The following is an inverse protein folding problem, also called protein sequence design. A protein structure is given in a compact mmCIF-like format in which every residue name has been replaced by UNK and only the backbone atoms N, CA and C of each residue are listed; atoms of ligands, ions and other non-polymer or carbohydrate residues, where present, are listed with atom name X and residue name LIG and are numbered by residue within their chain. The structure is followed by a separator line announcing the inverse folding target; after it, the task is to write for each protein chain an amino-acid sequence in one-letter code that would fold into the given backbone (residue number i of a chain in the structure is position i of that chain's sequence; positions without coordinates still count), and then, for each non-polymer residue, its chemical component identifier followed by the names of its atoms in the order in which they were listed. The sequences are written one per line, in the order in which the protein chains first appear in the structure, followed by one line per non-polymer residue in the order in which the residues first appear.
data_IF_840414592164
#
_entry.id   IF_840414592164
#
_cell.length_a   1.000
_cell.length_b   1.000
_cell.length_c   1.000
_cell.angle_alpha   90.00
_cell.angle_beta   90.00
_cell.angle_gamma   90.00
#
_symmetry.space_group_name_H-M   'P 1'
#
loop_
_entity.id
_entity.type
_entity.pdbx_description
1 polymer ?
#
# COMPACT_ATOMS: atom_id res chain seq x y z
N UNK A 1 76.60 -6.96 3.17
CA UNK A 1 76.98 -7.80 2.30
C UNK A 1 75.72 -8.63 1.63
N UNK A 2 76.21 -9.67 0.33
CA UNK A 2 75.21 -10.60 -0.22
C UNK A 2 74.08 -11.00 1.30
N UNK A 3 74.34 -11.40 2.07
CA UNK A 3 73.67 -12.07 3.06
C UNK A 3 72.22 -11.38 3.71
N UNK A 4 72.78 -9.88 3.97
CA UNK A 4 72.10 -9.11 4.29
C UNK A 4 70.79 -8.97 3.24
N UNK A 5 71.00 -8.77 1.57
CA UNK A 5 70.40 -8.48 0.99
C UNK A 5 69.32 -9.93 0.67
N UNK A 6 69.99 -10.82 0.45
CA UNK A 6 68.88 -12.58 0.81
C UNK A 6 68.36 -12.69 1.98
N UNK A 7 68.23 -12.18 3.19
CA UNK A 7 67.37 -11.93 4.05
C UNK A 7 66.37 -10.33 4.06
N UNK A 8 66.59 -9.86 3.42
CA UNK A 8 65.96 -8.42 2.89
C UNK A 8 64.50 -9.13 1.95
N UNK A 9 65.05 -9.85 0.84
CA UNK A 9 64.05 -10.18 0.21
C UNK A 9 63.32 -11.46 0.70
N UNK A 10 63.94 -12.40 1.58
CA UNK A 10 63.04 -13.06 1.94
C UNK A 10 62.07 -12.54 3.35
N UNK A 11 62.76 -11.67 3.81
CA UNK A 11 61.94 -10.85 4.51
C UNK A 11 60.50 -9.92 4.01
N UNK A 12 60.53 -9.20 3.15
CA UNK A 12 59.46 -9.13 1.86
C UNK A 12 58.42 -10.26 1.28
N UNK A 13 59.00 -11.37 1.04
CA UNK A 13 58.27 -12.19 0.33
C UNK A 13 57.09 -12.78 1.44
N UNK A 14 58.04 -12.89 2.34
CA UNK A 14 57.00 -13.68 4.09
C UNK A 14 56.25 -12.66 4.21
N UNK A 15 56.45 -11.71 4.01
CA UNK A 15 55.48 -10.45 4.59
C UNK A 15 54.38 -10.52 3.61
N UNK A 16 54.88 -10.24 1.80
CA UNK A 16 53.66 -10.04 1.31
C UNK A 16 52.75 -11.49 1.10
N UNK A 17 53.00 -12.91 1.69
CA UNK A 17 52.67 -13.63 1.23
C UNK A 17 51.03 -13.73 2.70
N UNK A 18 51.48 -13.09 3.82
CA UNK A 18 50.97 -13.44 5.25
C UNK A 18 50.05 -12.57 5.16
N UNK A 19 50.18 -10.90 3.97
CA UNK A 19 49.28 -10.17 3.56
C UNK A 19 48.42 -10.80 2.62
N UNK A 20 48.93 -11.38 1.86
CA UNK A 20 47.68 -11.70 0.52
C UNK A 20 46.96 -12.94 1.60
N UNK A 21 47.11 -13.46 2.11
CA UNK A 21 46.15 -14.85 2.74
C UNK A 21 45.29 -14.10 4.01
N UNK A 22 46.14 -13.23 4.53
CA UNK A 22 44.90 -12.15 5.61
C UNK A 22 44.19 -11.63 4.15
N UNK A 23 44.28 -11.10 3.05
CA UNK A 23 42.82 -9.78 2.00
C UNK A 23 41.95 -11.50 1.40
N UNK A 24 42.87 -12.85 1.48
CA UNK A 24 41.72 -13.66 0.91
C UNK A 24 40.53 -14.21 2.16
N UNK A 25 41.63 -14.40 3.23
CA UNK A 25 40.24 -15.31 4.35
C UNK A 25 39.86 -13.47 5.22
N UNK A 26 39.94 -12.49 4.20
CA UNK A 26 38.95 -11.28 4.94
C UNK A 26 37.73 -11.01 4.33
N UNK A 27 37.98 -11.17 2.74
CA UNK A 27 37.12 -11.01 1.48
C UNK A 27 35.98 -12.19 2.00
N UNK A 28 36.35 -13.47 2.02
CA UNK A 28 35.73 -14.64 2.32
C UNK A 28 35.14 -15.12 3.16
N UNK A 29 36.03 -14.70 4.49
CA UNK A 29 35.09 -14.81 5.87
C UNK A 29 35.06 -14.15 6.94
N UNK A 30 36.01 -13.41 7.09
CA UNK A 30 36.22 -12.67 8.26
C UNK A 30 34.98 -11.21 8.23
N UNK A 31 34.63 -10.64 6.89
CA UNK A 31 34.18 -9.41 6.61
C UNK A 31 32.36 -10.09 6.98
N UNK A 32 31.85 -11.30 6.34
CA UNK A 32 30.81 -11.72 6.39
C UNK A 32 29.96 -12.29 7.94
N UNK A 33 31.10 -12.64 8.59
CA UNK A 33 31.15 -13.26 10.06
C UNK A 33 30.86 -12.47 10.88
N UNK A 34 31.70 -10.99 10.98
CA UNK A 34 31.60 -9.72 11.39
C UNK A 34 29.94 -9.04 11.28
N UNK A 35 29.55 -9.34 10.41
CA UNK A 35 27.97 -8.81 10.09
C UNK A 35 27.27 -9.79 10.33
N UNK A 36 27.30 -10.66 10.25
CA UNK A 36 26.02 -12.02 10.44
C UNK A 36 25.46 -12.08 11.74
N UNK A 37 24.41 -11.82 11.99
CA UNK A 37 22.81 -11.76 12.89
C UNK A 37 23.05 -10.41 13.00
N UNK A 38 23.71 -9.43 12.90
CA UNK A 38 24.12 -8.11 13.06
C UNK A 38 22.70 -6.80 12.51
N UNK A 39 21.81 -5.85 13.27
CA UNK A 39 20.75 -5.54 12.67
C UNK A 39 21.84 -4.86 10.74
N UNK A 40 20.42 -4.23 10.34
CA UNK A 40 21.11 -3.59 9.10
C UNK A 40 21.76 -2.07 9.70
N UNK A 41 21.53 -1.10 10.35
CA UNK A 41 22.23 -0.05 11.21
C UNK A 41 23.54 -0.61 11.77
N UNK A 42 23.08 -1.57 12.41
CA UNK A 42 24.79 -2.44 13.29
C UNK A 42 25.96 -2.92 12.23
N UNK A 43 25.00 -3.28 11.58
CA UNK A 43 26.07 -4.17 10.21
C UNK A 43 26.86 -2.67 9.28
N UNK A 44 26.05 -1.73 9.19
CA UNK A 44 26.26 -0.70 8.56
C UNK A 44 27.64 0.07 9.24
N UNK A 45 27.38 0.37 10.31
CA UNK A 45 28.51 0.30 11.09
C UNK A 45 29.64 -0.01 11.30
N UNK A 46 29.53 -1.23 11.58
CA UNK A 46 30.42 -2.37 11.70
C UNK A 46 31.60 -2.22 9.98
N UNK A 47 30.51 -2.14 8.81
CA UNK A 47 31.48 -2.23 7.87
C UNK A 47 32.17 -0.56 7.59
N UNK A 48 31.25 0.34 7.77
CA UNK A 48 31.92 2.04 7.51
C UNK A 48 33.30 2.29 8.79
N UNK A 49 33.26 1.67 9.73
CA UNK A 49 34.08 1.90 11.00
C UNK A 49 35.04 0.72 11.10
N UNK A 50 34.34 -0.23 11.92
CA UNK A 50 35.40 -0.90 11.90
C UNK A 50 36.46 -1.55 10.66
N UNK A 51 35.77 -1.98 10.00
CA UNK A 51 35.83 -2.72 8.27
C UNK A 51 36.58 -2.07 7.38
N UNK A 52 36.66 -1.05 7.14
CA UNK A 52 36.87 0.16 6.28
C UNK A 52 38.31 0.69 7.16
N UNK A 53 38.31 1.04 8.69
CA UNK A 53 39.39 0.61 9.67
C UNK A 53 40.75 0.05 9.60
N UNK A 54 40.06 -1.53 9.47
CA UNK A 54 40.94 -2.67 8.97
C UNK A 54 41.87 -2.57 8.07
N UNK A 55 40.57 -2.20 6.77
CA UNK A 55 41.54 -2.10 5.61
C UNK A 55 42.41 -1.24 5.61
N UNK A 56 42.00 -0.08 6.14
CA UNK A 56 43.23 1.21 6.32
C UNK A 56 44.16 1.27 6.86
N UNK A 57 44.33 -0.03 7.64
CA UNK A 57 45.37 -0.63 8.49
C UNK A 57 46.53 -1.15 7.09
N UNK A 58 45.55 -2.28 6.89
CA UNK A 58 46.48 -2.99 5.64
C UNK A 58 46.49 -2.38 4.52
N UNK A 59 46.08 -1.30 4.13
CA UNK A 59 47.10 -0.23 3.21
C UNK A 59 47.99 0.06 3.25
N UNK A 60 48.79 0.52 4.92
CA UNK A 60 49.70 1.45 5.11
C UNK A 60 50.72 -0.05 4.85
N UNK A 61 50.52 -0.97 5.25
CA UNK A 61 51.20 -2.21 5.32
C UNK A 61 51.71 -2.73 3.84
N UNK A 62 50.56 -2.50 3.02
CA UNK A 62 50.94 -2.39 1.38
C UNK A 62 51.79 -1.64 1.47
N UNK A 63 51.48 -0.05 1.70
CA UNK A 63 52.53 0.59 1.05
C UNK A 63 54.23 0.94 2.05
N UNK A 64 54.39 0.07 3.11
CA UNK A 64 55.46 -0.33 3.41
C UNK A 64 55.94 -1.43 2.48
N UNK A 65 55.12 -2.21 2.16
CA UNK A 65 55.57 -3.37 1.26
C UNK A 65 56.15 -2.53 -0.27
N UNK A 66 55.51 -1.93 -0.55
CA UNK A 66 55.74 -1.23 -1.83
C UNK A 66 57.19 -0.32 -1.71
N UNK A 67 57.51 0.10 -0.49
CA UNK A 67 58.34 1.44 -0.85
C UNK A 67 59.82 0.25 -0.63
N UNK A 68 59.50 -0.95 0.26
CA UNK A 68 60.39 -2.01 0.39
C UNK A 68 60.91 -2.38 -1.10
N UNK A 69 59.28 -2.96 -1.97
CA UNK A 69 59.97 -3.41 -2.88
C UNK A 69 60.90 -2.79 -4.14
N UNK A 70 60.52 -0.85 -4.08
CA UNK A 70 61.25 -0.28 -4.89
C UNK A 70 62.59 -0.14 -4.71
N UNK A 71 62.98 -0.59 -3.37
CA UNK A 71 64.71 -0.52 -2.96
C UNK A 71 65.09 -1.64 -3.38
N UNK A 72 64.29 -2.60 -3.01
CA UNK A 72 64.88 -4.20 -3.86
C UNK A 72 65.12 -3.89 -4.79
N UNK A 73 63.89 -3.67 -5.64
CA UNK A 73 63.89 -3.59 -7.65
C UNK A 73 65.54 -2.50 -8.04
N UNK A 74 66.30 -2.06 -7.18
CA UNK A 74 67.34 -1.16 -7.17
C UNK A 74 68.63 -1.91 -6.86
N UNK A 75 68.49 -2.96 -5.90
CA UNK A 75 69.24 -3.41 -5.13
C UNK A 75 69.91 -4.77 -5.52
N UNK A 76 68.50 -5.78 -6.63
CA UNK A 76 68.66 -7.15 -6.68
C UNK A 76 69.42 -7.22 -8.28
N UNK A 77 70.02 -7.94 -8.39
CA UNK A 77 70.48 -8.31 -10.08
C UNK A 77 69.76 -10.08 -10.71
N UNK A 78 69.47 -10.65 -9.76
CA UNK A 78 68.69 -11.99 -10.03
C UNK A 78 67.01 -11.89 -10.78
N UNK A 79 67.36 -12.17 -12.16
CA UNK A 79 65.96 -11.75 -12.86
C UNK A 79 64.37 -12.09 -12.20
N UNK A 80 64.77 -13.47 -11.84
CA UNK A 80 63.87 -14.23 -10.60
C UNK A 80 63.03 -13.92 -10.08
N UNK A 81 64.15 -13.38 -9.05
CA UNK A 81 63.75 -12.28 -7.81
C UNK A 81 63.12 -10.73 -8.17
N UNK A 82 63.35 -10.31 -9.25
CA UNK A 82 63.08 -9.16 -9.84
C UNK A 82 61.57 -10.12 -10.30
N UNK A 83 61.06 -10.83 -10.83
CA UNK A 83 59.59 -11.16 -11.29
C UNK A 83 59.16 -11.04 -10.30
N UNK A 84 59.63 -12.02 -9.24
CA UNK A 84 58.53 -12.16 -8.16
C UNK A 84 58.41 -11.29 -7.54
N UNK A 85 58.84 -10.02 -7.14
CA UNK A 85 59.23 -8.56 -6.28
C UNK A 85 57.75 -7.74 -7.41
N UNK A 86 57.92 -7.80 -8.76
CA UNK A 86 56.83 -7.32 -9.47
C UNK A 86 55.55 -8.08 -9.23
N UNK A 87 55.83 -9.26 -9.27
CA UNK A 87 54.42 -9.80 -9.33
C UNK A 87 53.42 -9.96 -8.23
N UNK A 88 54.35 -9.80 -6.66
CA UNK A 88 53.91 -9.45 -5.09
C UNK A 88 53.33 -8.48 -5.34
N UNK A 89 53.35 -7.26 -5.39
CA UNK A 89 53.68 -5.97 -5.84
C UNK A 89 52.10 -5.76 -6.05
N UNK A 90 52.01 -6.33 -7.79
CA UNK A 90 50.59 -6.45 -8.18
C UNK A 90 49.38 -6.96 -7.64
N UNK A 91 50.10 -8.64 -7.46
CA UNK A 91 48.68 -9.38 -6.25
C UNK A 91 48.64 -8.10 -5.04
N UNK A 92 49.46 -7.96 -4.41
CA UNK A 92 49.06 -7.19 -2.70
C UNK A 92 48.18 -5.72 -2.87
N UNK A 93 48.30 -4.96 -4.23
CA UNK A 93 47.16 -3.84 -4.95
C UNK A 93 46.37 -4.74 -5.32
N UNK A 94 46.12 -5.22 -6.35
CA UNK A 94 44.61 -6.12 -6.53
C UNK A 94 44.05 -6.42 -5.50
N UNK A 95 44.69 -7.18 -4.66
CA UNK A 95 43.77 -7.91 -3.28
C UNK A 95 43.24 -6.38 -2.90
N UNK A 96 44.36 -6.04 -2.53
CA UNK A 96 43.30 -4.32 -1.71
C UNK A 96 42.57 -3.76 -2.08
N UNK A 97 42.96 -3.45 -3.35
CA UNK A 97 41.50 -3.07 -4.64
C UNK A 97 40.40 -3.61 -4.15
N UNK A 98 40.50 -5.31 -4.30
CA UNK A 98 39.10 -6.30 -4.19
C UNK A 98 38.83 -5.92 -2.86
N UNK A 99 39.38 -5.57 -1.82
CA UNK A 99 39.11 -6.22 -0.41
C UNK A 99 37.95 -5.00 -0.42
N UNK A 100 38.43 -3.84 -0.73
CA UNK A 100 37.92 -2.12 -0.09
C UNK A 100 36.68 -2.04 -1.61
N UNK A 101 36.61 -3.04 -2.59
CA UNK A 101 35.20 -2.68 -3.35
C UNK A 101 34.89 -3.76 -3.01
N UNK A 102 34.84 -4.67 -1.52
CA UNK A 102 33.90 -5.61 -1.66
C UNK A 102 33.20 -4.98 0.29
N UNK A 103 33.90 -4.48 0.27
CA UNK A 103 33.98 -3.21 1.58
C UNK A 103 32.67 -2.48 0.97
N UNK A 104 32.85 -1.90 0.50
CA UNK A 104 32.64 -0.73 -0.75
C UNK A 104 30.33 -1.38 -0.76
N UNK A 105 31.24 -1.95 -2.02
CA UNK A 105 29.68 -3.18 -2.37
C UNK A 105 28.85 -2.99 -1.39
N UNK A 106 29.11 -3.75 -0.16
CA UNK A 106 28.52 -4.64 0.93
C UNK A 106 27.75 -3.04 1.61
N UNK A 107 28.60 -2.10 2.12
CA UNK A 107 27.94 -0.88 2.68
C UNK A 107 26.82 -0.06 1.46
N UNK A 108 26.62 -0.09 0.38
CA UNK A 108 26.08 0.57 -0.71
C UNK A 108 24.53 -0.62 -0.59
N UNK A 109 24.81 -2.22 -0.46
CA UNK A 109 23.71 -2.42 0.12
C UNK A 109 23.32 -2.94 0.73
N UNK A 110 24.12 -2.21 1.69
CA UNK A 110 23.15 -2.12 2.78
C UNK A 110 21.96 -1.24 3.22
N UNK A 111 22.92 -0.02 2.37
CA UNK A 111 21.86 1.33 2.09
C UNK A 111 21.04 1.18 1.63
N UNK A 112 21.06 0.32 0.69
CA UNK A 112 19.76 0.32 -0.40
C UNK A 112 18.38 -0.58 0.49
N UNK A 113 18.86 -1.19 1.18
CA UNK A 113 18.16 -2.27 1.55
C UNK A 113 17.47 -1.40 2.71
N UNK A 114 17.94 -0.62 3.63
CA UNK A 114 17.51 0.21 4.95
C UNK A 114 16.47 1.15 4.14
N UNK A 115 17.09 1.77 2.94
CA UNK A 115 16.26 3.21 2.34
C UNK A 115 14.53 1.94 1.88
N UNK A 116 15.29 0.67 1.12
CA UNK A 116 13.91 0.18 1.09
C UNK A 116 12.61 0.13 2.02
N UNK A 117 13.07 -0.53 3.02
CA UNK A 117 12.01 -0.99 4.78
C UNK A 117 11.98 0.62 4.80
N UNK A 118 12.94 1.98 5.31
CA UNK A 118 11.91 3.17 5.09
C UNK A 118 11.18 3.48 4.41
N UNK A 119 11.08 3.45 3.10
CA UNK A 119 10.24 3.36 2.11
C UNK A 119 9.13 2.90 2.14
N UNK A 120 9.23 1.05 2.43
CA UNK A 120 7.98 0.70 2.59
C UNK A 120 7.02 0.81 3.70
N UNK A 121 8.12 1.16 4.87
CA UNK A 121 7.47 1.58 6.31
C UNK A 121 6.97 2.78 6.17
N UNK A 122 7.24 3.79 5.34
CA UNK A 122 6.07 5.09 5.05
C UNK A 122 5.36 4.48 4.49
N UNK A 123 5.33 4.08 3.72
CA UNK A 123 3.96 3.69 2.46
C UNK A 123 2.82 3.02 3.03
N UNK A 124 3.60 2.09 4.01
CA UNK A 124 2.55 1.28 5.17
C UNK A 124 1.72 2.13 5.65
N UNK A 125 2.61 3.23 6.84
CA UNK A 125 1.70 3.71 7.60
C UNK A 125 0.67 5.12 6.93
N UNK A 126 0.75 5.48 5.82
CA UNK A 126 -0.21 6.01 4.84
C UNK A 126 -0.81 5.76 4.32
N UNK A 127 -0.92 4.35 3.63
CA UNK A 127 -1.58 3.55 3.48
C UNK A 127 -2.79 3.16 4.71
N UNK A 128 -2.52 2.34 5.83
CA UNK A 128 -3.05 2.21 6.84
C UNK A 128 -3.80 3.56 7.62
N UNK A 129 -3.34 4.48 7.52
CA UNK A 129 -4.48 5.88 7.88
C UNK A 129 -5.45 6.22 7.03
N UNK A 130 -5.17 6.37 5.66
CA UNK A 130 -6.19 5.97 4.67
C UNK A 130 -6.73 4.92 4.79
N UNK A 131 -6.87 3.65 4.65
CA UNK A 131 -7.76 2.88 5.22
C UNK A 131 -8.88 2.52 6.00
N UNK A 132 -8.06 2.87 7.07
CA UNK A 132 -8.84 3.17 8.61
C UNK A 132 -9.95 4.67 8.27
N UNK A 133 -9.58 5.14 8.02
CA UNK A 133 -10.23 6.88 7.04
C UNK A 133 -11.51 6.01 6.04
N UNK A 134 -11.11 5.22 5.31
CA UNK A 134 -12.11 4.98 4.47
C UNK A 134 -12.74 3.73 4.42
N UNK A 135 -12.32 2.82 5.10
CA UNK A 135 -13.27 1.69 6.18
C UNK A 135 -14.22 2.56 7.02
N UNK A 136 -14.11 3.29 8.23
CA UNK A 136 -14.56 3.87 8.76
C UNK A 136 -16.07 4.81 8.17
N UNK A 137 -15.67 5.70 6.80
CA UNK A 137 -16.44 6.35 6.03
C UNK A 137 -17.72 5.42 5.53
N UNK A 138 -17.08 4.02 4.89
CA UNK A 138 -18.03 2.99 4.38
C UNK A 138 -18.86 2.36 5.77
N UNK A 139 -17.99 2.26 6.82
CA UNK A 139 -19.37 1.76 7.51
C UNK A 139 -20.12 2.38 8.40
N UNK A 140 -19.98 3.89 8.38
CA UNK A 140 -20.96 4.59 8.70
C UNK A 140 -22.71 4.02 8.19
N UNK A 141 -23.68 3.57 9.19
CA UNK A 141 -24.73 3.48 8.54
C UNK A 141 -25.84 4.37 8.56
N UNK A 142 -26.84 3.81 6.98
CA UNK A 142 -27.83 5.17 6.69
C UNK A 142 -28.76 5.18 7.82
N UNK A 143 -29.24 6.19 7.86
CA UNK A 143 -29.71 6.23 9.49
C UNK A 143 -31.29 6.80 8.83
N UNK A 144 -32.29 5.46 8.73
CA UNK A 144 -33.21 5.35 8.15
C UNK A 144 -34.46 6.25 8.40
N UNK A 145 -34.70 6.53 10.00
CA UNK A 145 -35.34 7.31 10.67
C UNK A 145 -35.43 8.81 10.17
N UNK A 146 -34.65 9.38 9.47
CA UNK A 146 -34.40 10.59 8.98
C UNK A 146 -34.53 10.72 7.76
N UNK A 147 -34.54 9.94 6.78
CA UNK A 147 -34.34 9.73 5.35
C UNK A 147 -34.76 10.29 4.87
N UNK A 148 -34.54 11.05 3.88
CA UNK A 148 -35.55 12.16 2.95
C UNK A 148 -34.20 12.06 1.64
N UNK A 149 -35.43 12.66 0.76
CA UNK A 149 -34.41 12.24 -0.48
C UNK A 149 -33.00 13.00 -0.74
N UNK A 150 -33.05 14.15 -0.20
CA UNK A 150 -32.01 14.97 -0.23
C UNK A 150 -30.24 14.11 0.92
N UNK A 151 -30.88 13.54 1.57
CA UNK A 151 -30.01 12.67 2.89
C UNK A 151 -29.78 11.20 1.54
N UNK A 152 -30.22 10.69 1.09
CA UNK A 152 -30.41 9.94 0.28
C UNK A 152 -28.81 10.27 -0.63
N UNK A 153 -29.25 11.28 -1.18
CA UNK A 153 -28.54 12.20 -2.18
C UNK A 153 -27.26 12.17 -2.08
N UNK A 154 -27.19 12.76 -0.55
CA UNK A 154 -25.93 12.90 0.35
C UNK A 154 -24.89 11.50 0.37
N UNK A 155 -26.17 10.58 0.91
CA UNK A 155 -25.56 9.00 0.95
C UNK A 155 -24.70 8.75 -0.44
N UNK A 156 -25.43 8.51 -1.64
CA UNK A 156 -24.83 8.44 -2.48
C UNK A 156 -23.52 9.09 -3.16
N UNK A 157 -23.64 10.90 -3.28
CA UNK A 157 -23.14 11.21 -3.55
C UNK A 157 -21.45 10.69 -2.27
N UNK A 158 -21.41 10.51 -1.42
CA UNK A 158 -20.33 9.97 -0.32
C UNK A 158 -19.99 8.51 -0.75
N UNK A 159 -20.57 8.01 -0.93
CA UNK A 159 -20.36 6.47 -1.68
C UNK A 159 -19.78 7.14 -3.12
N UNK A 160 -20.25 7.46 -4.19
CA UNK A 160 -18.99 7.93 -5.02
C UNK A 160 -18.09 8.71 -4.96
N UNK A 161 -18.26 9.45 -3.83
CA UNK A 161 -16.60 10.34 -3.90
C UNK A 161 -15.75 9.30 -3.26
N UNK A 162 -16.51 8.12 -2.71
CA UNK A 162 -15.16 6.88 -1.82
C UNK A 162 -14.67 5.80 -2.90
N UNK A 163 -15.82 5.75 -4.10
CA UNK A 163 -15.29 4.85 -5.07
C UNK A 163 -14.27 5.70 -5.74
N UNK A 164 -14.27 6.64 -6.35
CA UNK A 164 -13.42 7.76 -6.38
C UNK A 164 -12.43 7.40 -6.07
N UNK A 165 -12.14 7.85 -4.33
CA UNK A 165 -11.12 7.67 -3.75
C UNK A 165 -9.88 6.66 -3.72
N UNK A 166 -10.90 5.27 -3.40
CA UNK A 166 -10.41 3.74 -3.61
C UNK A 166 -9.82 4.03 -5.42
N UNK A 167 -10.42 4.50 -6.59
CA UNK A 167 -9.81 4.15 -7.35
C UNK A 167 -8.34 4.74 -7.58
N UNK A 168 -8.27 6.08 -6.95
CA UNK A 168 -7.00 6.61 -7.11
C UNK A 168 -6.03 5.77 -6.49
N UNK A 169 -6.51 5.62 -4.92
CA UNK A 169 -5.24 4.92 -4.61
C UNK A 169 -4.87 3.27 -4.92
N UNK A 170 -5.16 2.81 -5.83
CA UNK A 170 -5.10 1.67 -6.72
C UNK A 170 -3.44 1.29 -6.92
N UNK A 171 -2.77 2.60 -7.24
CA UNK A 171 -1.72 2.85 -8.13
C UNK A 171 -0.82 2.70 -6.65
N UNK A 172 -1.20 3.24 -5.54
CA UNK A 172 -0.36 3.79 -4.10
C UNK A 172 -0.21 2.15 -3.79
N UNK A 173 -1.31 1.20 -3.56
CA UNK A 173 -1.54 -0.02 -2.73
C UNK A 173 -0.38 -0.68 -4.02
N UNK A 174 -0.26 -0.43 -5.43
CA UNK A 174 0.62 -1.12 -6.07
C UNK A 174 2.03 -1.01 -5.70
N UNK A 175 2.19 0.24 -5.48
CA UNK A 175 3.56 0.49 -5.23
C UNK A 175 4.26 0.37 -3.75
N UNK A 176 3.47 -0.08 -3.02
CA UNK A 176 3.52 -0.36 -1.40
C UNK A 176 4.10 -1.71 -1.60
N UNK A 177 2.74 -2.61 -2.22
CA UNK A 177 3.52 -4.15 -2.47
C UNK A 177 4.06 -4.08 -3.19
N UNK A 178 4.95 -3.20 -4.18
CA UNK A 178 6.13 -3.90 -5.12
C UNK A 178 7.26 -3.35 -3.85
N UNK A 179 7.12 -2.21 -3.06
CA UNK A 179 8.00 -2.63 -2.53
C UNK A 179 8.36 -3.53 -1.50
N UNK A 180 7.41 -3.95 -0.70
CA UNK A 180 7.37 -5.76 0.04
C UNK A 180 7.97 -6.43 -0.80
N UNK A 181 7.17 -6.60 -1.87
CA UNK A 181 7.79 -7.91 -2.64
C UNK A 181 9.50 -7.68 -3.31
N UNK A 182 10.02 -6.13 -3.82
CA UNK A 182 10.99 -6.45 -3.92
C UNK A 182 12.15 -6.77 -2.22
N UNK A 183 11.93 -6.22 -1.05
CA UNK A 183 12.30 -6.42 -0.20
C UNK A 183 12.12 -8.14 0.53
N UNK A 184 11.22 -8.66 -0.45
CA UNK A 184 11.34 -10.25 0.11
C UNK A 184 12.42 -10.62 -1.32
N UNK A 185 12.47 -9.96 -2.21
CA UNK A 185 13.82 -10.68 -3.30
C UNK A 185 15.06 -10.44 -2.40
N UNK A 186 15.45 -9.49 -1.64
CA UNK A 186 17.14 -9.47 -1.03
C UNK A 186 17.12 -10.62 -0.14
N UNK A 187 18.52 -10.96 -0.79
CA UNK A 187 19.00 -12.56 0.07
C UNK A 187 19.36 -11.59 1.62
N UNK A 188 19.52 -10.43 1.79
CA UNK A 188 20.18 -10.55 2.85
C UNK A 188 19.00 -9.75 4.28
N UNK A 189 17.77 -9.54 3.93
CA UNK A 189 16.73 -9.33 4.42
C UNK A 189 16.24 -10.62 5.18
N UNK A 190 16.79 -10.39 6.79
CA UNK A 190 16.48 -11.47 7.63
C UNK A 190 15.15 -12.70 7.25
N UNK A 191 14.95 -13.76 7.96
CA UNK A 191 13.70 -14.80 7.69
C UNK A 191 12.58 -13.97 8.62
N UNK A 192 13.18 -13.22 9.43
CA UNK A 192 12.25 -13.06 10.92
C UNK A 192 11.40 -11.94 9.95
N UNK A 193 11.99 -10.95 9.21
CA UNK A 193 11.56 -9.94 8.39
C UNK A 193 10.64 -10.58 7.22
N UNK A 194 11.33 -11.04 6.79
CA UNK A 194 10.51 -11.87 5.41
C UNK A 194 8.63 -12.30 5.88
N UNK A 195 9.10 -13.41 7.37
CA UNK A 195 7.46 -13.62 7.61
C UNK A 195 6.73 -12.20 8.09
N UNK A 196 7.64 -11.21 8.83
CA UNK A 196 6.64 -9.81 8.71
C UNK A 196 6.11 -9.15 7.55
N UNK A 197 6.75 -8.70 6.76
CA UNK A 197 6.40 -8.62 5.67
C UNK A 197 5.43 -9.32 4.86
N UNK A 198 5.70 -10.31 4.43
CA UNK A 198 4.78 -11.58 3.74
C UNK A 198 3.13 -11.05 4.59
N UNK A 199 3.08 -11.08 6.21
CA UNK A 199 1.83 -10.98 6.71
C UNK A 199 1.44 -9.45 6.54
N UNK A 200 2.25 -8.64 6.63
CA UNK A 200 1.65 -7.30 5.74
C UNK A 200 1.34 -7.21 4.91
N UNK A 201 1.52 -7.79 3.76
CA UNK A 201 1.20 -7.60 2.54
C UNK A 201 0.05 -8.47 2.47
N UNK A 202 -0.14 -9.18 3.28
CA UNK A 202 -1.21 -10.38 2.68
C UNK A 202 -2.37 -9.55 3.18
N UNK A 203 -2.28 -8.28 4.47
CA UNK A 203 -3.45 -7.90 5.58
C UNK A 203 -3.87 -6.87 4.71
N UNK A 204 -2.38 -6.45 4.09
CA UNK A 204 -3.19 -4.89 2.84
C UNK A 204 -4.25 -5.41 1.89
N UNK A 205 -3.61 -7.18 1.15
CA UNK A 205 -4.74 -7.04 0.02
C UNK A 205 -5.71 -7.83 0.50
N UNK A 206 -6.06 -8.70 1.83
CA UNK A 206 -7.06 -8.63 1.85
C UNK A 206 -8.08 -7.44 2.38
N UNK A 207 -7.56 -6.41 2.98
CA UNK A 207 -8.13 -4.98 3.07
C UNK A 207 -8.61 -4.48 2.36
N UNK A 208 -7.68 -4.46 0.90
CA UNK A 208 -8.56 -3.33 -0.21
C UNK A 208 -9.44 -4.42 -0.77
N UNK A 209 -9.45 -6.16 -0.71
CA UNK A 209 -10.02 -6.98 -1.27
C UNK A 209 -11.64 -6.38 -0.54
N UNK A 210 -11.86 -6.69 0.66
CA UNK A 210 -12.83 -6.08 1.66
C UNK A 210 -13.67 -4.66 1.00
N UNK A 211 -12.95 -3.63 1.31
CA UNK A 211 -12.80 -2.62 0.97
C UNK A 211 -13.78 -2.30 -0.73
N UNK A 212 -13.15 -3.26 -1.72
CA UNK A 212 -13.91 -3.36 -2.88
C UNK A 212 -15.60 -4.42 -2.80
N UNK A 213 -15.41 -4.97 -2.00
CA UNK A 213 -16.96 -5.50 -1.22
C UNK A 213 -17.75 -4.48 -0.70
N UNK A 214 -16.98 -4.16 0.06
CA UNK A 214 -17.73 -3.06 1.10
C UNK A 214 -18.46 -1.86 0.02
N UNK A 215 -17.80 -1.30 -0.57
CA UNK A 215 -18.26 -0.41 -1.28
C UNK A 215 -19.14 -0.59 -2.38
N UNK A 216 -19.24 -1.73 -3.38
CA UNK A 216 -20.08 -2.58 -3.65
C UNK A 216 -21.74 -2.69 -2.69
N UNK A 217 -21.65 -3.06 -1.67
CA UNK A 217 -22.30 -3.56 -1.19
C UNK A 217 -23.31 -2.11 -0.80
N UNK A 218 -22.97 -1.21 -0.49
CA UNK A 218 -22.92 0.51 0.35
C UNK A 218 -23.97 0.58 -1.25
N UNK A 219 -23.30 0.28 -2.13
CA UNK A 219 -24.01 1.25 -3.62
C UNK A 219 -25.63 0.16 -4.10
N UNK A 220 -24.63 -1.19 -3.91
CA UNK A 220 -26.41 -1.75 -4.21
C UNK A 220 -27.84 -1.47 -2.86
N UNK A 221 -27.25 -1.38 -1.83
CA UNK A 221 -28.12 -0.85 -0.55
C UNK A 221 -28.90 0.39 -1.04
N UNK A 222 -28.34 1.29 -1.36
CA UNK A 222 -28.56 2.65 -1.76
C UNK A 222 -29.35 2.31 -2.87
N UNK A 223 -28.71 2.27 -3.92
CA UNK A 223 -29.64 1.79 -5.17
C UNK A 223 -30.94 1.48 -4.92
N UNK A 224 -31.09 0.24 -4.26
CA UNK A 224 -32.40 -0.16 -3.72
C UNK A 224 -33.19 0.56 -2.78
N UNK A 225 -33.05 1.05 -1.90
CA UNK A 225 -33.30 2.09 -1.36
C UNK A 225 -33.83 3.56 -1.99
N UNK A 226 -32.84 3.70 -3.22
CA UNK A 226 -33.80 5.15 -3.75
C UNK A 226 -34.58 4.65 -4.84
N UNK A 227 -34.73 3.51 -5.26
CA UNK A 227 -35.83 2.67 -6.10
C UNK A 227 -36.99 2.50 -5.32
N UNK A 228 -37.23 1.91 -4.00
CA UNK A 228 -38.09 1.99 -3.44
C UNK A 228 -38.81 3.57 -3.00
N UNK A 229 -37.89 4.30 -2.70
CA UNK A 229 -38.56 6.03 -2.39
C UNK A 229 -39.05 6.39 -3.42
N UNK A 230 -38.53 6.39 -4.36
CA UNK A 230 -38.79 6.55 -5.59
C UNK A 230 -40.66 6.11 -6.10
N UNK A 231 -40.54 4.56 -6.01
CA UNK A 231 -41.72 3.96 -6.16
C UNK A 231 -43.09 4.75 -5.36
N UNK A 232 -42.41 5.02 -3.63
CA UNK A 232 -43.68 5.59 -2.74
C UNK A 232 -43.96 6.92 -3.20
N UNK A 233 -43.21 7.62 -3.78
CA UNK A 233 -42.99 9.20 -3.87
C UNK A 233 -43.67 9.32 -5.25
N UNK A 234 -43.89 8.53 -6.39
CA UNK A 234 -44.62 8.08 -7.41
C UNK A 234 -45.84 8.22 -6.78
N UNK A 235 -46.43 7.00 -6.24
CA UNK A 235 -47.45 6.69 -5.74
C UNK A 235 -48.48 7.50 -4.86
N UNK A 236 -47.83 8.71 -4.03
CA UNK A 236 -48.17 9.88 -3.22
C UNK A 236 -48.29 10.45 -4.30
N UNK A 237 -47.73 10.89 -5.48
CA UNK A 237 -48.29 12.12 -6.22
C UNK A 237 -49.81 11.35 -6.82
N UNK A 238 -49.27 10.26 -7.18
CA UNK A 238 -51.38 9.57 -8.08
C UNK A 238 -52.21 9.96 -6.76
N UNK A 239 -51.75 9.68 -5.62
CA UNK A 239 -52.75 9.57 -4.58
C UNK A 239 -53.22 11.30 -4.42
N UNK A 240 -52.25 12.58 -4.54
CA UNK A 240 -52.85 13.09 -4.28
C UNK A 240 -53.06 13.78 -5.38
N UNK A 241 -53.17 13.82 -6.68
CA UNK A 241 -53.67 14.09 -7.93
C UNK A 241 -55.40 13.56 -7.90
N UNK A 242 -55.52 12.10 -7.27
CA UNK A 242 -56.58 11.48 -7.08
C UNK A 242 -57.76 12.38 -6.42
N UNK A 243 -57.05 12.81 -5.19
CA UNK A 243 -57.58 13.63 -3.97
C UNK A 243 -57.79 14.81 -4.68
N UNK A 244 -57.48 15.20 -5.72
CA UNK A 244 -57.20 16.48 -6.33
C UNK A 244 -58.89 16.72 -7.59
N UNK A 245 -58.74 15.17 -7.71
CA UNK A 245 -59.97 15.00 -8.76
C UNK A 245 -61.18 15.13 -8.36
N UNK A 246 -60.74 14.17 -7.06
CA UNK A 246 -62.05 14.07 -6.41
C UNK A 246 -62.68 15.14 -5.39
N UNK A 247 -61.76 16.08 -5.02
CA UNK A 247 -62.59 17.55 -4.80
C UNK A 247 -63.12 18.44 -6.16
N UNK A 248 -62.54 18.21 -7.39
CA UNK A 248 -63.01 19.00 -8.40
C UNK A 248 -64.66 17.82 -8.70
N UNK A 249 -64.00 16.92 -8.58
CA UNK A 249 -65.75 15.85 -8.81
C UNK A 249 -67.03 16.58 -7.75
N UNK A 250 -66.58 16.68 -6.54
CA UNK A 250 -67.50 16.52 -5.80
C UNK A 250 -67.77 18.38 -5.81
N UNK A 251 -66.61 19.24 -6.24
CA UNK A 251 -67.55 20.58 -6.26
C UNK A 251 -68.16 20.65 -7.37
N UNK A 252 -68.16 19.96 -8.68
CA UNK A 252 -68.78 20.26 -9.89
C UNK A 252 -70.46 19.97 -9.49
N UNK A 253 -70.63 18.40 -8.56
CA UNK A 253 -71.82 17.81 -8.30
C UNK A 253 -72.55 18.50 -7.46
N UNK A 254 -71.90 20.00 -6.65
CA UNK A 254 -72.32 20.82 -5.64
C UNK A 254 -73.19 22.04 -6.38
N UNK A 255 -72.26 22.20 -7.49
CA UNK A 255 -72.40 23.38 -8.46
C UNK A 255 -74.28 22.98 -9.29
N UNK A 256 -74.05 21.93 -10.08
CA UNK A 256 -75.34 21.52 -10.66
C UNK A 256 -76.47 20.73 -10.05
N UNK A 257 -76.41 21.06 -8.44
CA UNK A 257 -77.44 20.83 -7.32
C UNK A 257 -78.80 21.00 -8.18
N UNK A 258 -80.18 20.39 -8.09
CA UNK A 258 -81.27 20.94 -8.25
C UNK A 258 -81.56 21.14 -9.34
N UNK A 259 -81.17 20.47 -10.56
CA UNK A 259 -82.05 21.07 -11.84
C UNK A 259 -83.30 20.30 -12.33
N UNK A 260 -83.69 20.03 -11.48
CA UNK A 260 -85.50 19.07 -11.55
C UNK A 260 -85.29 17.87 -11.11
N UNK A 261 -86.60 16.84 -11.18
CA UNK A 261 -86.06 15.71 -10.60
C UNK A 261 -85.05 14.69 -11.35
N UNK A 262 -85.11 14.85 -12.95
CA UNK A 262 -84.22 14.21 -13.40
C UNK A 262 -82.89 14.36 -13.15
N UNK A 263 -82.18 15.23 -12.79
CA UNK A 263 -81.08 16.07 -12.69
C UNK A 263 -80.52 15.99 -11.15
N UNK A 264 -81.70 15.78 -10.05
CA UNK A 264 -81.52 15.01 -9.17
C UNK A 264 -81.12 13.31 -9.23
N UNK A 265 -81.80 12.55 -10.14
CA UNK A 265 -81.66 11.18 -9.90
C UNK A 265 -80.32 10.97 -11.06
N UNK A 266 -80.21 11.58 -12.01
CA UNK A 266 -78.85 11.49 -12.53
C UNK A 266 -77.38 11.67 -11.41
N UNK A 267 -77.51 12.94 -10.70
CA UNK A 267 -76.60 13.28 -9.86
C UNK A 267 -76.96 11.76 -8.70
N UNK A 268 -77.20 11.40 -8.22
CA UNK A 268 -77.69 10.39 -7.01
C UNK A 268 -76.87 9.24 -7.57
N UNK A 269 -77.25 8.66 -8.89
CA UNK A 269 -76.37 7.59 -9.72
C UNK A 269 -74.57 8.30 -9.83
N UNK A 270 -74.05 9.03 -10.15
CA UNK A 270 -73.04 9.89 -10.09
C UNK A 270 -72.27 10.03 -8.91
N UNK A 271 -72.71 10.19 -7.84
CA UNK A 271 -72.31 10.28 -6.43
C UNK A 271 -72.04 8.38 -5.91
N UNK A 272 -73.22 7.61 -6.51
CA UNK A 272 -73.15 6.29 -6.03
C UNK A 272 -72.08 5.37 -6.39
N UNK A 273 -71.39 5.90 -8.02
CA UNK A 273 -70.47 5.32 -8.63
C UNK A 273 -69.25 5.63 -8.16
N UNK A 274 -68.93 7.44 -7.82
CA UNK A 274 -68.31 7.80 -7.42
C UNK A 274 -67.93 7.42 -5.62
N UNK A 275 -68.71 6.40 -5.04
CA UNK A 275 -68.60 6.11 -4.07
C UNK A 275 -67.45 5.05 -3.54
N UNK A 276 -68.18 4.15 -5.33
CA UNK A 276 -67.31 2.71 -5.45
C UNK A 276 -65.71 3.00 -5.71
N UNK A 277 -65.88 3.99 -6.62
CA UNK A 277 -64.27 4.81 -6.77
C UNK A 277 -63.65 4.88 -5.73
N UNK A 278 -63.78 5.89 -4.07
CA UNK A 278 -63.15 5.94 -3.07
C UNK A 278 -62.97 5.02 -2.19
N UNK A 279 -64.07 3.93 -2.58
CA UNK A 279 -63.69 2.78 -1.76
C UNK A 279 -62.08 1.73 -1.98
N UNK A 280 -62.15 2.00 -3.56
CA UNK A 280 -60.83 1.34 -4.09
C UNK A 280 -59.89 2.22 -4.04
N UNK A 281 -60.24 3.25 -4.37
CA UNK A 281 -58.70 4.64 -3.99
C UNK A 281 -58.00 4.77 -2.70
N UNK A 282 -59.34 4.39 -1.94
CA UNK A 282 -58.65 4.14 0.30
C UNK A 282 -57.88 3.25 -0.06
N UNK A 283 -58.11 1.64 -0.80
CA UNK A 283 -56.85 0.65 -0.67
C UNK A 283 -55.38 0.62 -1.23
N UNK A 284 -55.65 1.53 -2.56
CA UNK A 284 -54.35 2.07 -2.67
C UNK A 284 -53.49 3.18 -1.79
N UNK A 285 -54.32 3.64 -1.34
CA UNK A 285 -53.43 4.62 0.04
C UNK A 285 -52.60 4.15 0.72
N UNK A 286 -54.34 2.87 1.63
CA UNK A 286 -53.33 1.92 2.72
C UNK A 286 -51.97 1.42 1.89
N UNK A 287 -51.90 0.36 0.95
CA UNK A 287 -50.79 0.06 0.31
C UNK A 287 -49.58 0.71 0.13
N UNK A 288 -50.29 1.85 -0.28
CA UNK A 288 -48.48 3.39 0.04
C UNK A 288 -48.29 3.13 1.15
N UNK A 289 -49.22 3.54 2.22
CA UNK A 289 -48.72 3.85 3.84
C UNK A 289 -47.88 2.50 3.93
N UNK A 290 -48.38 1.23 3.74
CA UNK A 290 -47.44 0.05 4.16
C UNK A 290 -46.49 -0.46 3.60
N UNK A 291 -46.30 0.24 2.16
CA UNK A 291 -44.73 0.36 1.46
C UNK A 291 -43.77 1.28 2.19
N UNK A 292 -44.30 2.51 2.50
CA UNK A 292 -43.64 3.67 2.86
C UNK A 292 -43.09 3.23 4.20
N UNK A 293 -44.06 2.57 5.34
CA UNK A 293 -44.06 1.98 6.32
C UNK A 293 -42.79 0.50 6.40
N UNK A 294 -42.97 0.03 5.23
CA UNK A 294 -41.97 -1.21 5.15
C UNK A 294 -40.39 -0.56 4.81
N UNK A 295 -40.10 0.26 4.13
CA UNK A 295 -39.12 1.46 4.15
C UNK A 295 -38.51 2.09 5.31
N UNK A 296 -39.23 2.12 5.99
CA UNK A 296 -38.49 3.11 7.22
C UNK A 296 -37.82 1.65 8.22
N UNK A 297 -38.62 0.27 8.27
CA UNK A 297 -38.44 -0.60 9.06
C UNK A 297 -37.32 -1.37 8.39
N UNK A 298 -36.64 -1.31 7.28
CA UNK A 298 -35.41 -1.82 6.38
C UNK A 298 -34.42 -0.93 7.31
#
# INVERSE_FOLDING_TARGET
SLTKKRSEFHDFENKSKRLLEWFEHFVNVEMNHRIDGLTLEASLDMLKNELRNLIGEKRRNVNDLMITARVLQTNVTDQLQLQIIKQQTDRLEQSLSTAEEHVEKRIKKTEMIMKMFHDFDQGLENLRSWMDTIETTLQKPVSVNKLNANELRNHQQSVAASEADIEKHSTIISSVLALGHNLLSESDVRPRNIGTIQRTIQSIEQRWLALKDLIRKRKLELDTMNVSWRSVEEAIKRALKMITDHERFLSEVKRTCGQGLQGIRSEYKSLENFKRILDDDEKEIQEITDNYSGIIRS
#
